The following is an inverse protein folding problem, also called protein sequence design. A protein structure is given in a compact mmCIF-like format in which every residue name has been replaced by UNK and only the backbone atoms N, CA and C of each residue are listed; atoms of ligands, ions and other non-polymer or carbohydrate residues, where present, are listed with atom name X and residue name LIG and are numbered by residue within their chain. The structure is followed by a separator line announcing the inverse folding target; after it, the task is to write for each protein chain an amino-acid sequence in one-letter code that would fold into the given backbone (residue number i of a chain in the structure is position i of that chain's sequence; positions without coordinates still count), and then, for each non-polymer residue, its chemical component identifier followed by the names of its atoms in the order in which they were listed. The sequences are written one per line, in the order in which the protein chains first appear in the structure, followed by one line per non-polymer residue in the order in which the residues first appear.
data_IF_394959105239
#
_entry.id   IF_394959105239
#
_cell.length_a   1.000
_cell.length_b   1.000
_cell.length_c   1.000
_cell.angle_alpha   90.00
_cell.angle_beta   90.00
_cell.angle_gamma   90.00
#
_symmetry.space_group_name_H-M   'P 1'
#
loop_
_entity.id
_entity.type
_entity.pdbx_description
1 polymer ?
#
# COMPACT_ATOMS: atom_id res chain seq x y z
N UNK A 1 -10.31 22.66 -25.86
CA UNK A 1 -11.33 22.42 -24.54
C UNK A 1 -12.28 23.44 -23.74
N UNK A 2 -13.29 23.21 -22.78
CA UNK A 2 -13.96 24.83 -21.98
C UNK A 2 -12.68 24.56 -20.90
N UNK A 3 -12.47 25.87 -20.41
CA UNK A 3 -12.22 26.17 -19.09
C UNK A 3 -13.06 25.18 -18.02
N UNK A 4 -13.82 25.39 -17.91
CA UNK A 4 -15.16 24.29 -17.19
C UNK A 4 -14.60 22.93 -17.35
N UNK A 5 -14.40 22.29 -18.37
CA UNK A 5 -14.26 20.95 -18.30
C UNK A 5 -13.10 20.63 -17.82
N UNK A 6 -11.93 21.17 -17.95
CA UNK A 6 -10.80 21.41 -17.40
C UNK A 6 -10.02 21.69 -16.08
N UNK A 7 -11.38 22.57 -15.51
CA UNK A 7 -11.53 22.02 -13.59
C UNK A 7 -12.01 20.79 -13.47
N UNK A 8 -13.07 20.35 -14.14
CA UNK A 8 -13.69 19.30 -14.17
C UNK A 8 -12.70 18.19 -13.79
N UNK A 9 -11.83 17.90 -14.65
CA UNK A 9 -11.09 17.00 -14.89
C UNK A 9 -9.94 16.87 -13.82
N UNK A 10 -9.42 18.33 -13.31
CA UNK A 10 -8.51 18.28 -12.13
C UNK A 10 -8.88 17.72 -11.08
N UNK A 11 -10.79 18.16 -10.55
CA UNK A 11 -11.38 17.98 -9.47
C UNK A 11 -11.51 16.19 -9.38
N UNK A 12 -12.02 15.50 -10.23
CA UNK A 12 -11.98 14.45 -10.63
C UNK A 12 -10.83 13.67 -10.15
N UNK A 13 -9.33 14.17 -10.48
CA UNK A 13 -8.08 13.65 -10.43
C UNK A 13 -7.41 13.94 -9.92
N UNK A 14 -7.93 15.21 -8.72
CA UNK A 14 -7.68 15.44 -7.31
C UNK A 14 -8.57 14.33 -6.27
N UNK A 15 -9.59 14.07 -6.40
CA UNK A 15 -10.27 13.36 -5.33
C UNK A 15 -10.28 11.39 -5.39
N UNK A 16 -9.15 11.78 -6.85
CA UNK A 16 -8.46 9.66 -6.96
C UNK A 16 -7.61 9.88 -6.17
N UNK A 17 -6.58 11.10 -6.23
CA UNK A 17 -5.57 10.74 -5.92
C UNK A 17 -5.71 10.99 -3.96
N UNK A 18 -6.52 11.89 -3.69
CA UNK A 18 -6.99 11.72 -2.57
C UNK A 18 -7.56 10.57 -1.49
N UNK A 19 -7.92 9.88 -2.40
CA UNK A 19 -8.35 7.95 -2.23
C UNK A 19 -7.23 7.28 -1.30
N UNK A 20 -6.16 7.56 -2.50
CA UNK A 20 -4.47 7.45 -2.52
C UNK A 20 -4.14 7.37 -0.61
N UNK A 21 -3.93 9.19 -0.58
CA UNK A 21 -3.52 9.57 0.57
C UNK A 21 -4.71 9.07 1.70
N UNK A 22 -5.83 8.70 1.62
CA UNK A 22 -6.22 8.15 2.96
C UNK A 22 -6.25 6.65 2.94
N UNK A 23 -5.80 5.55 2.11
CA UNK A 23 -5.47 4.21 2.28
C UNK A 23 -3.65 4.57 2.78
N UNK A 24 -3.15 5.07 2.76
CA UNK A 24 -1.77 5.65 3.06
C UNK A 24 -1.86 5.91 4.93
N UNK A 25 -2.85 6.51 5.06
CA UNK A 25 -3.45 6.96 6.81
C UNK A 25 -3.66 5.77 6.86
N UNK A 26 -4.58 5.40 6.71
CA UNK A 26 -4.99 4.00 6.91
C UNK A 26 -4.41 2.67 7.46
N UNK A 27 -3.22 2.37 6.01
CA UNK A 27 -1.78 1.74 6.53
C UNK A 27 -0.87 1.82 7.52
N UNK A 28 -0.75 3.66 8.03
CA UNK A 28 0.31 4.17 8.67
C UNK A 28 -0.57 3.86 9.78
N UNK A 29 -1.88 4.02 10.16
CA UNK A 29 -2.07 4.15 11.65
C UNK A 29 -1.88 2.22 12.03
N UNK A 30 -2.46 1.46 10.88
CA UNK A 30 -2.42 -0.39 11.14
C UNK A 30 -1.12 -0.22 11.28
N UNK A 31 0.05 -0.09 10.94
CA UNK A 31 1.48 -0.01 11.55
C UNK A 31 2.19 0.36 12.60
N UNK A 32 1.15 1.22 13.03
CA UNK A 32 1.37 2.11 14.46
C UNK A 32 0.71 1.07 15.64
N UNK A 33 -0.22 0.69 14.99
CA UNK A 33 -1.23 -0.02 16.12
C UNK A 33 -0.46 -0.84 16.49
N UNK A 34 -0.61 -1.20 18.25
CA UNK A 34 0.01 -2.39 18.96
C UNK A 34 -0.49 -3.74 18.96
N UNK A 35 -1.33 -3.84 18.30
CA UNK A 35 -2.05 -5.02 18.17
C UNK A 35 -1.73 -5.22 17.04
N UNK A 36 -1.37 -5.06 15.77
CA UNK A 36 -1.17 -4.95 14.59
C UNK A 36 0.12 -5.26 14.57
N UNK A 37 0.71 -4.50 15.66
CA UNK A 37 2.35 -5.08 15.91
C UNK A 37 2.71 -6.11 16.06
N UNK A 38 1.84 -6.36 17.31
CA UNK A 38 2.03 -7.98 17.71
C UNK A 38 1.27 -9.11 17.15
N UNK A 39 0.56 -9.08 16.59
CA UNK A 39 -0.19 -10.03 15.45
C UNK A 39 0.19 -10.34 14.12
N UNK A 40 0.79 -8.99 13.19
CA UNK A 40 0.93 -9.22 12.28
C UNK A 40 2.52 -8.88 11.72
N UNK A 41 2.74 -7.71 12.34
CA UNK A 41 4.73 -7.26 12.08
C UNK A 41 4.94 -8.32 12.91
N UNK A 42 5.77 -8.69 13.98
CA UNK A 42 5.85 -9.71 14.87
C UNK A 42 5.69 -11.30 14.61
N UNK A 43 4.57 -11.23 14.67
CA UNK A 43 3.49 -12.80 14.89
C UNK A 43 4.22 -13.23 13.16
N UNK A 44 2.96 -12.58 12.24
CA UNK A 44 3.15 -13.18 10.69
C UNK A 44 4.58 -12.65 10.10
N UNK A 45 4.82 -11.27 10.14
CA UNK A 45 6.36 -11.24 9.15
C UNK A 45 7.57 -11.54 9.48
N UNK A 46 7.26 -11.28 10.91
CA UNK A 46 8.64 -12.08 11.40
C UNK A 46 8.72 -13.81 12.25
N UNK A 47 8.10 -13.84 13.16
CA UNK A 47 7.94 -15.33 13.75
C UNK A 47 7.57 -16.28 12.93
N UNK A 48 6.70 -16.02 12.12
CA UNK A 48 5.79 -17.24 10.82
C UNK A 48 7.24 -17.62 9.74
N UNK A 49 7.67 -16.05 9.23
CA UNK A 49 8.97 -16.36 8.53
C UNK A 49 9.77 -17.28 8.43
N UNK A 50 10.34 -16.98 9.80
CA UNK A 50 11.45 -18.00 10.69
C UNK A 50 10.95 -19.32 10.43
N UNK A 51 9.73 -20.04 11.58
CA UNK A 51 9.04 -21.30 11.26
C UNK A 51 9.42 -21.55 10.12
N UNK A 52 8.38 -20.96 9.23
CA UNK A 52 8.52 -21.92 7.75
C UNK A 52 9.85 -22.16 6.97
N UNK A 53 10.87 -21.05 7.22
CA UNK A 53 12.19 -21.58 6.94
C UNK A 53 12.99 -22.96 7.39
N UNK A 54 12.97 -22.73 9.03
CA UNK A 54 13.26 -23.88 9.25
C UNK A 54 12.28 -25.24 9.46
N UNK A 55 10.98 -24.73 8.98
CA UNK A 55 10.58 -26.20 8.07
C UNK A 55 10.97 -26.71 7.10
N UNK A 56 11.88 -25.84 6.46
CA UNK A 56 12.19 -26.64 4.84
C UNK A 56 13.29 -27.99 4.85
N UNK A 57 14.28 -27.86 6.33
CA UNK A 57 14.85 -28.78 7.19
C UNK A 57 14.13 -29.88 7.76
N UNK A 58 13.17 -29.86 8.21
CA UNK A 58 11.84 -31.18 9.04
C UNK A 58 11.91 -32.12 8.17
N UNK A 59 11.67 -33.38 8.30
CA UNK A 59 11.78 -34.83 7.55
C UNK A 59 10.47 -34.72 7.14
N UNK A 60 9.34 -34.37 8.40
CA UNK A 60 7.90 -34.86 7.69
C UNK A 60 7.47 -33.76 6.84
N UNK A 61 8.39 -32.54 6.10
CA UNK A 61 7.97 -31.61 5.11
C UNK A 61 8.72 -31.89 3.75
N UNK A 62 9.79 -33.04 3.53
CA UNK A 62 10.08 -33.12 2.60
C UNK A 62 9.68 -33.65 1.31
N UNK A 63 8.21 -34.01 1.51
CA UNK A 63 7.69 -33.99 -0.02
C UNK A 63 7.80 -32.93 -0.94
N UNK A 64 7.35 -33.16 -2.04
CA UNK A 64 7.24 -31.78 -3.12
C UNK A 64 6.32 -30.90 -2.82
N UNK A 65 4.91 -31.77 -2.59
CA UNK A 65 3.60 -30.91 -2.13
C UNK A 65 3.99 -29.79 -0.91
N UNK A 66 4.75 -30.66 0.01
CA UNK A 66 5.00 -29.79 1.29
C UNK A 66 5.86 -28.66 1.13
N UNK A 67 6.62 -28.82 0.39
CA UNK A 67 7.86 -27.84 -0.09
C UNK A 67 7.30 -26.29 -0.80
N UNK A 68 6.44 -27.14 -1.62
CA UNK A 68 6.04 -25.70 -2.27
C UNK A 68 4.83 -25.15 -1.98
N UNK A 69 3.81 -26.17 -0.91
CA UNK A 69 3.35 -25.21 0.03
C UNK A 69 4.13 -23.85 1.17
N UNK A 70 5.17 -24.50 1.43
CA UNK A 70 6.04 -23.96 2.24
C UNK A 70 6.40 -22.49 1.54
N UNK A 71 6.95 -22.96 0.43
CA UNK A 71 7.29 -21.73 -0.15
C UNK A 71 5.85 -20.69 -0.77
N UNK A 72 4.81 -21.17 -0.85
CA UNK A 72 3.40 -20.34 -1.29
C UNK A 72 3.33 -19.68 0.33
N UNK A 73 3.38 -19.86 0.75
CA UNK A 73 3.40 -19.47 2.87
C UNK A 73 4.21 -18.53 2.68
N UNK A 74 5.39 -18.20 2.20
CA UNK A 74 6.85 -17.43 2.35
C UNK A 74 6.26 -16.65 1.73
N UNK A 75 5.91 -16.17 0.00
CA UNK A 75 5.87 -15.61 -0.73
C UNK A 75 4.31 -14.96 -0.17
N UNK A 76 3.34 -15.10 0.55
CA UNK A 76 2.22 -14.55 0.66
C UNK A 76 2.49 -13.41 2.00
N UNK A 77 3.55 -14.02 2.81
CA UNK A 77 4.30 -12.40 3.52
C UNK A 77 4.45 -11.92 2.92
N UNK A 78 5.63 -11.95 2.08
CA UNK A 78 6.45 -11.15 1.01
C UNK A 78 5.25 -10.23 0.37
N UNK A 79 4.11 -10.88 -0.33
CA UNK A 79 3.09 -10.30 -1.07
C UNK A 79 2.26 -9.07 -0.16
N UNK A 80 1.79 -9.76 1.38
CA UNK A 80 1.26 -8.79 1.95
C UNK A 80 1.81 -7.32 2.40
N UNK A 81 3.36 -7.87 2.72
CA UNK A 81 4.30 -7.05 3.19
C UNK A 81 4.50 -5.74 2.62
N UNK A 82 4.33 -6.26 1.04
CA UNK A 82 4.68 -5.01 -0.52
C UNK A 82 3.56 -4.91 -0.54
N UNK A 83 2.17 -5.37 -0.28
CA UNK A 83 0.82 -4.91 -0.57
C UNK A 83 0.67 -2.88 0.03
N UNK A 84 0.93 -3.33 1.84
CA UNK A 84 0.98 -2.71 2.40
C UNK A 84 2.01 -1.25 2.16
N UNK A 85 3.37 -1.56 2.00
CA UNK A 85 4.62 -0.58 1.50
C UNK A 85 4.19 0.07 0.03
N UNK A 86 3.44 -0.59 -0.95
CA UNK A 86 2.76 0.29 -2.01
C UNK A 86 1.88 1.45 -1.99
N UNK A 87 0.83 1.01 -0.57
CA UNK A 87 -0.13 1.96 -0.41
C UNK A 87 0.42 2.99 0.25
N UNK A 88 1.55 2.79 0.94
CA UNK A 88 2.18 3.84 1.50
C UNK A 88 3.46 4.84 0.46
N UNK A 89 3.84 4.21 -0.34
CA UNK A 89 4.43 4.85 -1.76
C UNK A 89 3.34 5.59 -2.19
N UNK A 90 2.55 4.86 -2.92
CA UNK A 90 1.11 5.48 -3.31
C UNK A 90 0.57 7.04 -2.57
N UNK A 91 0.28 6.69 -1.75
CA UNK A 91 -0.35 7.92 -0.86
C UNK A 91 0.56 8.88 -0.84
N UNK A 92 2.08 8.96 -0.80
CA UNK A 92 3.40 9.88 -0.82
C UNK A 92 2.96 10.61 -1.85
N UNK A 93 3.35 10.48 -2.92
CA UNK A 93 3.85 10.38 -4.73
C UNK A 93 2.19 11.25 -4.81
N UNK A 94 0.59 10.77 -4.46
CA UNK A 94 -0.85 11.49 -4.53
C UNK A 94 -0.56 12.43 -3.68
N UNK A 95 -0.42 12.56 -2.88
CA UNK A 95 0.20 14.05 -1.70
C UNK A 95 0.48 15.07 -2.50
N UNK A 96 1.79 14.76 -3.24
CA UNK A 96 2.78 15.40 -3.98
C UNK A 96 1.73 15.99 -5.27
N UNK A 97 0.96 15.27 -5.75
CA UNK A 97 0.47 15.50 -6.88
C UNK A 97 -0.97 16.42 -6.58
N UNK A 98 -1.31 16.09 -5.60
CA UNK A 98 -2.47 17.40 -5.15
C UNK A 98 -2.01 18.97 -4.97
N UNK A 99 -0.83 18.62 -4.44
CA UNK A 99 -0.06 20.19 -4.06
C UNK A 99 0.12 20.62 -6.01
N UNK A 100 0.38 20.04 -6.79
CA UNK A 100 0.72 20.57 -8.35
C UNK A 100 -1.21 20.63 -8.63
N UNK A 101 -1.80 19.46 -8.07
CA UNK A 101 -3.27 19.70 -8.80
C UNK A 101 -3.90 21.31 -8.50
N UNK A 102 -3.60 21.32 -7.31
CA UNK A 102 -4.67 22.30 -6.60
C UNK A 102 -3.67 23.96 -6.68
N UNK A 103 -2.49 23.74 -7.31
CA UNK A 103 -1.76 25.45 -8.00
C UNK A 103 -2.43 25.45 -9.47
N UNK A 104 -2.88 24.29 -10.47
CA UNK A 104 -3.24 24.39 -11.35
C UNK A 104 -4.51 24.69 -11.50
N UNK A 105 -5.11 24.35 -10.41
CA UNK A 105 -7.09 24.63 -9.57
C UNK A 105 -6.98 25.77 -10.23
N UNK A 106 -5.98 26.54 -9.17
CA UNK A 106 -5.81 28.16 -8.66
C UNK A 106 -5.56 29.03 -10.26
N UNK A 107 -4.94 28.78 -10.84
CA UNK A 107 -4.33 29.73 -12.03
C UNK A 107 -5.32 29.36 -13.17
N UNK A 108 -6.49 27.96 -13.08
CA UNK A 108 -7.46 28.07 -13.79
C UNK A 108 -8.68 29.07 -13.66
N UNK A 109 -8.74 29.33 -12.39
CA UNK A 109 -9.46 29.76 -11.71
C UNK A 109 -9.81 30.97 -12.24
N UNK A 110 -8.44 31.72 -11.57
CA UNK A 110 -7.70 33.15 -11.84
C UNK A 110 -8.34 33.22 -13.47
N UNK A 111 -7.86 32.57 -14.44
CA UNK A 111 -8.07 33.15 -16.11
C UNK A 111 -9.01 32.82 -16.27
N UNK A 112 -10.63 32.11 -15.61
CA UNK A 112 -11.83 32.11 -15.82
C UNK A 112 -12.91 33.33 -14.89
N UNK A 113 -12.01 34.55 -14.47
CA UNK A 113 -12.17 35.54 -13.79
C UNK A 113 -12.77 37.09 -14.90
#
# INVERSE_FOLDING_TARGET
MSTDNAIKEIEISKKDAEKLVDDARAVNRLLKNRDFKRVITEGFFEKEAVRLVLLKSDPNFQSPEDQASLLTAMDGIGVLRHYLQTRLVLGDQASASIEDLDAELEELREEAE
#
